data_IF_369524286579
#
_entry.id   IF_369524286579
#
_cell.length_a   1.000
_cell.length_b   1.000
_cell.length_c   1.000
_cell.angle_alpha   90.00
_cell.angle_beta   90.00
_cell.angle_gamma   90.00
#
_symmetry.space_group_name_H-M   'P 1'
#
loop_
_entity.id
_entity.type
_entity.pdbx_description
1 polymer ?
#
# COMPACT_ATOMS: atom_id res chain seq x y z
N UNK A 1 3.46 -21.72 -2.10
CA UNK A 1 3.92 -20.45 -2.43
C UNK A 1 4.69 -19.81 -3.43
N UNK A 2 4.13 -19.54 -4.37
CA UNK A 2 3.90 -19.12 -5.54
C UNK A 2 5.07 -17.56 -5.43
N UNK A 3 6.31 -17.86 -5.64
CA UNK A 3 7.27 -16.42 -6.20
C UNK A 3 6.90 -15.33 -6.65
N UNK A 4 6.04 -14.41 -5.62
CA UNK A 4 5.93 -13.09 -6.46
C UNK A 4 6.97 -12.70 -7.14
N UNK A 5 7.10 -12.88 -8.59
CA UNK A 5 8.09 -12.69 -9.48
C UNK A 5 8.34 -10.68 -9.26
N UNK A 6 9.44 -10.46 -9.52
CA UNK A 6 9.84 -9.19 -9.65
C UNK A 6 8.79 -7.74 -10.13
N UNK A 7 7.56 -8.43 -11.14
CA UNK A 7 6.66 -7.96 -11.73
C UNK A 7 5.43 -7.99 -10.42
N UNK A 8 5.33 -8.45 -9.71
CA UNK A 8 4.31 -9.26 -8.91
C UNK A 8 4.48 -8.81 -7.77
N UNK A 9 5.50 -8.08 -7.05
CA UNK A 9 5.93 -7.83 -5.80
C UNK A 9 5.20 -6.61 -5.84
N UNK A 10 4.21 -5.92 -4.74
CA UNK A 10 3.55 -4.68 -4.66
C UNK A 10 5.15 -3.49 -4.19
N UNK A 11 4.43 -2.57 -4.47
CA UNK A 11 5.53 -1.38 -4.74
C UNK A 11 5.77 -1.26 -2.91
N UNK A 12 4.56 -1.13 -2.18
CA UNK A 12 3.85 -0.85 -0.83
C UNK A 12 3.09 -2.32 -0.18
N UNK A 13 3.29 -2.49 0.89
CA UNK A 13 3.07 -3.59 1.88
C UNK A 13 2.48 -2.63 2.99
N UNK A 14 1.11 -2.80 3.42
CA UNK A 14 0.59 -2.32 4.31
C UNK A 14 -0.10 -3.51 5.52
N UNK A 15 0.61 -3.49 6.55
CA UNK A 15 0.85 -4.46 7.50
C UNK A 15 -0.45 -3.76 8.70
N UNK A 16 -1.18 -4.90 9.20
CA UNK A 16 -1.86 -4.20 10.33
C UNK A 16 -3.49 -4.33 10.05
N UNK A 17 -4.23 -4.54 11.37
CA UNK A 17 -5.46 -4.85 11.30
C UNK A 17 -6.24 -3.94 12.42
N UNK A 18 -7.50 -3.74 12.16
CA UNK A 18 -8.49 -2.77 13.44
C UNK A 18 -8.31 -2.90 14.94
N UNK A 19 -7.74 -4.61 15.16
CA UNK A 19 -7.64 -4.55 16.35
C UNK A 19 -6.73 -3.92 17.25
N UNK A 20 -5.66 -4.50 16.14
CA UNK A 20 -4.48 -3.85 17.05
C UNK A 20 -3.76 -2.69 16.60
N UNK A 21 -5.07 -1.87 15.94
CA UNK A 21 -5.15 -0.16 15.85
C UNK A 21 -3.91 0.42 15.37
N UNK A 22 -2.64 -0.36 14.89
CA UNK A 22 -1.15 0.26 14.01
C UNK A 22 -1.08 -0.71 12.86
N UNK A 23 -0.95 0.14 11.61
CA UNK A 23 -0.29 0.20 10.59
C UNK A 23 1.01 0.65 10.36
N UNK A 24 1.80 -0.20 9.83
CA UNK A 24 3.06 -0.35 9.32
C UNK A 24 3.14 -0.54 7.80
N UNK A 25 4.08 0.35 7.27
CA UNK A 25 4.35 0.40 5.51
C UNK A 25 5.49 -0.43 5.72
N UNK A 26 5.69 -1.30 4.23
CA UNK A 26 7.11 -2.10 3.62
C UNK A 26 6.64 -1.59 2.31
N UNK A 27 8.10 -0.69 1.89
CA UNK A 27 8.38 -0.79 0.40
C UNK A 27 9.11 -1.92 0.19
N UNK A 28 8.89 -2.21 -1.58
CA UNK A 28 9.68 -3.13 -1.93
C UNK A 28 10.31 -2.59 -3.10
N UNK A 29 11.47 -2.44 -3.39
CA UNK A 29 12.35 -2.09 -5.00
C UNK A 29 13.74 -3.14 -4.38
N UNK A 30 14.02 -3.63 -5.78
CA UNK A 30 15.17 -4.51 -6.39
C UNK A 30 15.44 -5.65 -5.63
N UNK A 31 14.28 -6.00 -4.65
CA UNK A 31 14.38 -7.52 -4.04
C UNK A 31 15.30 -7.24 -2.48
N UNK A 32 15.25 -5.85 -2.01
CA UNK A 32 14.78 -5.16 -1.08
C UNK A 32 13.34 -5.07 -0.27
N UNK A 33 13.60 -4.58 0.87
CA UNK A 33 12.26 -4.82 1.70
C UNK A 33 12.68 -3.74 2.88
N UNK A 34 11.71 -2.19 2.46
CA UNK A 34 12.56 -1.57 3.81
C UNK A 34 10.82 -0.96 4.70
N UNK A 35 10.53 -1.17 5.76
CA UNK A 35 9.82 -0.70 7.01
C UNK A 35 9.94 0.70 6.90
N UNK A 36 8.62 1.62 6.86
CA UNK A 36 8.58 2.77 7.04
C UNK A 36 9.10 2.97 8.67
N UNK A 37 9.52 4.15 8.89
CA UNK A 37 9.52 4.35 10.73
C UNK A 37 8.39 5.15 10.92
N UNK A 38 7.84 5.19 10.18
CA UNK A 38 6.11 5.61 10.71
C UNK A 38 5.13 4.75 10.91
N UNK A 39 4.02 5.20 11.80
CA UNK A 39 3.43 3.98 12.08
C UNK A 39 1.88 4.83 11.87
N UNK A 40 0.93 4.44 11.92
CA UNK A 40 -0.39 4.71 11.15
C UNK A 40 -1.59 3.86 12.15
N UNK A 41 -2.30 4.88 13.11
CA UNK A 41 -3.45 4.80 13.99
C UNK A 41 -4.65 4.11 12.72
N UNK A 42 -4.57 4.31 11.13
CA UNK A 42 -5.99 3.65 10.54
C UNK A 42 -5.32 3.18 9.02
N UNK A 43 -5.34 2.44 8.40
CA UNK A 43 -5.44 2.48 7.33
C UNK A 43 -5.47 3.15 6.05
N UNK A 44 -6.04 4.18 6.37
CA UNK A 44 -6.84 5.61 5.56
C UNK A 44 -5.66 6.57 6.17
N UNK A 45 -4.67 6.78 7.02
CA UNK A 45 -3.34 7.66 7.45
C UNK A 45 -2.00 6.62 6.64
N UNK A 46 -2.21 4.96 6.71
CA UNK A 46 -1.28 4.25 6.03
C UNK A 46 -1.38 4.99 4.22
N UNK A 47 -2.60 5.07 3.77
CA UNK A 47 -2.95 4.93 2.59
C UNK A 47 -2.59 6.18 2.10
N UNK A 48 -2.59 7.15 2.67
CA UNK A 48 -2.96 8.75 2.39
C UNK A 48 -0.86 8.94 2.19
N UNK A 49 0.05 8.12 3.24
CA UNK A 49 1.22 8.63 3.37
C UNK A 49 1.61 7.68 2.24
N UNK A 50 1.32 6.92 1.96
CA UNK A 50 1.60 6.05 0.17
C UNK A 50 1.54 6.85 -0.83
N UNK A 51 0.40 7.40 -0.70
CA UNK A 51 0.29 8.01 -2.22
C UNK A 51 0.96 9.05 -2.14
N UNK A 52 1.34 10.45 -1.10
CA UNK A 52 2.05 11.15 -1.14
C UNK A 52 3.26 11.15 -1.06
N UNK A 53 3.67 10.09 -0.57
CA UNK A 53 5.02 9.69 -0.46
C UNK A 53 5.46 8.77 -2.00
N UNK A 54 4.28 8.15 -3.18
CA UNK A 54 4.60 7.69 -4.50
C UNK A 54 4.37 8.97 -4.87
N UNK A 55 3.98 10.16 -4.95
CA UNK A 55 3.23 11.40 -5.94
C UNK A 55 5.29 12.16 -5.67
N UNK A 56 5.36 12.25 -4.67
CA UNK A 56 7.09 12.98 -4.39
C UNK A 56 8.43 11.85 -5.02
N UNK A 57 8.20 10.78 -5.15
CA UNK A 57 9.10 9.52 -5.73
C UNK A 57 8.33 8.68 -6.95
N UNK A 58 8.29 9.74 -8.03
CA UNK A 58 7.99 9.02 -9.13
C UNK A 58 8.58 7.18 -9.85
N UNK A 59 9.46 6.68 -9.04
CA UNK A 59 9.81 5.72 -9.32
C UNK A 59 9.28 4.61 -8.13
N UNK A 60 8.47 4.93 -7.77
CA UNK A 60 7.36 4.20 -7.11
C UNK A 60 6.13 4.08 -7.41
N UNK A 61 5.84 4.75 -8.93
CA UNK A 61 5.03 4.85 -9.75
C UNK A 61 4.65 3.40 -10.20
N UNK A 62 3.73 3.07 -10.85
CA UNK A 62 4.06 1.54 -11.82
C UNK A 62 4.16 1.72 -13.10
N UNK A 63 3.76 1.13 -14.00
CA UNK A 63 4.13 0.71 -15.19
C UNK A 63 2.30 2.13 -15.97
N UNK A 64 1.63 1.62 -15.11
CA UNK A 64 -0.12 1.84 -15.87
C UNK A 64 0.47 3.41 -15.36
N UNK A 65 0.88 4.32 -14.71
CA UNK A 65 1.13 5.33 -13.89
C UNK A 65 0.44 5.81 -11.95
N UNK A 66 0.27 4.45 -12.17
CA UNK A 66 -0.41 4.55 -10.26
C UNK A 66 0.46 3.64 -9.60
N UNK A 67 -0.32 3.26 -8.15
CA UNK A 67 0.27 2.64 -7.17
C UNK A 67 0.31 1.24 -6.83
N UNK A 68 0.83 -0.18 -6.72
CA UNK A 68 0.57 -1.19 -6.41
C UNK A 68 0.71 -1.18 -4.85
N UNK A 69 -0.20 -1.60 -4.20
CA UNK A 69 -0.44 -1.76 -2.58
C UNK A 69 -1.07 -3.35 -2.80
N UNK A 70 -0.11 -4.02 -1.37
CA UNK A 70 -0.39 -5.46 -1.03
C UNK A 70 -1.27 -4.87 0.92
N UNK A 71 -2.25 -5.24 0.96
CA UNK A 71 -2.80 -5.56 2.28
C UNK A 71 -2.89 -6.60 3.21
N UNK A 72 -2.14 -6.42 4.07
CA UNK A 72 -1.41 -7.75 4.82
C UNK A 72 -2.01 -7.65 6.52
N UNK A 73 -2.84 -8.68 6.53
CA UNK A 73 -3.74 -8.98 7.97
C UNK A 73 -3.67 -10.09 8.43
N UNK A 74 -3.08 -9.82 9.48
CA UNK A 74 -2.88 -10.97 10.94
C UNK A 74 -4.11 -11.63 11.04
N UNK A 75 -3.72 -13.40 10.98
CA UNK A 75 -4.97 -14.05 11.63
C UNK A 75 -6.39 -14.22 10.41
N UNK A 76 -5.53 -13.24 9.32
CA UNK A 76 -7.01 -13.92 8.33
C UNK A 76 -6.01 -15.04 7.09
N UNK A 77 -6.65 -15.93 6.38
CA UNK A 77 -6.27 -16.67 5.35
C UNK A 77 -5.79 -15.91 4.49
N UNK A 78 -4.48 -16.43 3.89
CA UNK A 78 -3.66 -15.46 2.91
C UNK A 78 -4.73 -15.23 1.12
N UNK A 79 -5.57 -15.66 1.19
CA UNK A 79 -6.48 -15.69 0.12
C UNK A 79 -7.26 -14.33 0.36
N UNK A 80 -7.34 -14.17 1.41
CA UNK A 80 -8.18 -12.65 1.86
C UNK A 80 -7.14 -11.66 2.01
N UNK A 81 -6.08 -11.85 1.92
CA UNK A 81 -5.16 -10.93 1.60
C UNK A 81 -5.21 -9.83 0.56
N UNK A 82 -5.51 -8.71 0.05
CA UNK A 82 -5.60 -8.03 -1.40
C UNK A 82 -4.74 -7.59 -1.91
N UNK A 83 -3.64 -8.13 -2.85
CA UNK A 83 -2.79 -7.45 -3.53
C UNK A 83 -3.95 -6.37 -4.48
N UNK A 84 -3.57 -5.21 -4.90
CA UNK A 84 -4.08 -4.60 -5.80
C UNK A 84 -3.28 -3.48 -6.39
N UNK A 85 -3.24 -3.53 -7.64
CA UNK A 85 -2.94 -2.68 -8.83
C UNK A 85 -3.72 -1.61 -9.20
N UNK A 86 -3.09 -0.56 -9.62
CA UNK A 86 -3.21 0.68 -9.69
C UNK A 86 -4.53 1.28 -8.58
N UNK A 87 -4.00 1.38 -7.29
CA UNK A 87 -4.87 1.25 -5.98
C UNK A 87 -5.61 2.47 -5.61
N UNK A 88 -4.86 3.85 -6.18
CA UNK A 88 -5.80 5.32 -6.41
C UNK A 88 -6.71 5.23 -6.73
N UNK A 89 -6.74 4.64 -8.26
CA UNK A 89 -8.33 4.71 -8.93
C UNK A 89 -9.12 3.69 -8.71
N UNK A 90 -8.72 2.36 -8.48
CA UNK A 90 -9.51 1.28 -8.23
C UNK A 90 -9.94 1.03 -6.78
N UNK A 91 -8.76 1.45 -6.01
CA UNK A 91 -9.90 1.67 -4.29
C UNK A 91 -9.63 3.10 -3.92
N UNK A 92 -8.77 3.80 -3.94
CA UNK A 92 -8.99 4.96 -2.84
C UNK A 92 -9.76 5.75 -3.21
N UNK A 93 -9.95 6.19 -4.65
CA UNK A 93 -10.94 7.12 -5.39
C UNK A 93 -12.60 6.47 -4.55
N UNK A 94 -12.85 5.14 -4.86
CA UNK A 94 -14.07 4.57 -4.66
C UNK A 94 -14.44 4.42 -2.64
N UNK A 95 -13.19 4.07 -2.02
CA UNK A 95 -13.35 4.26 -0.43
C UNK A 95 -13.63 5.74 0.22
N UNK A 96 -12.58 6.60 -0.24
CA UNK A 96 -12.54 7.69 0.30
C UNK A 96 -13.27 9.13 -0.16
N UNK A 97 -14.15 9.53 0.45
CA UNK A 97 -14.69 10.58 -0.50
C UNK A 97 -13.87 12.15 -0.61
N UNK A 98 -12.98 12.24 0.09
CA UNK A 98 -11.89 13.05 0.54
C UNK A 98 -10.92 12.76 0.22
N UNK A 99 -10.83 11.98 -1.32
CA UNK A 99 -9.24 11.11 -1.53
C UNK A 99 -8.59 12.46 -2.27
N UNK A 100 -9.76 13.49 -3.16
CA UNK A 100 -9.58 14.81 -3.79
C UNK A 100 -8.29 15.30 -2.93
N UNK A 101 -8.98 15.31 -1.79
CA UNK A 101 -7.51 16.74 -0.95
C UNK A 101 -6.65 15.71 -0.57
N UNK A 102 -6.31 14.81 -0.69
CA UNK A 102 -4.88 13.96 0.05
C UNK A 102 -3.96 14.52 -1.00
N UNK A 103 -3.65 15.04 -2.39
CA UNK A 103 -2.46 15.63 -2.91
C UNK A 103 -2.22 17.47 -2.24
N UNK A 104 -2.88 17.39 -1.09
CA UNK A 104 -2.11 18.19 -0.42
C UNK A 104 -1.20 18.19 0.58
#
# INVERSE_FOLDING_TARGET
MKKLDRFTKPYFETRGDKEHGVYEVIRYKNDESILFEEKFDSLKKARMFIYQYALNNPEWINVNGDISEFNFKDGRDEQDNKWHDNVSEKVYKKKYKDFKDWKK
#
